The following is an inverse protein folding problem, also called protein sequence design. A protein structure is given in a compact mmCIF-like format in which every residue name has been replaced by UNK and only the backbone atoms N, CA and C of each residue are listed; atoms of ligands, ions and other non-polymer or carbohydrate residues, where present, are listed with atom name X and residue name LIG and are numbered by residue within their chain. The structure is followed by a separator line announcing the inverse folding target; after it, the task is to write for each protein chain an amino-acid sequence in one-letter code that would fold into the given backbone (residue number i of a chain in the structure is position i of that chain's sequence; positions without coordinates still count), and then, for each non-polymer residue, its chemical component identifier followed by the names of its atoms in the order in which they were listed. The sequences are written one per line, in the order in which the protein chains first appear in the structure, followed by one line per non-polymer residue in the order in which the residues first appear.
data_IF_386012132272
#
_entry.id   IF_386012132272
#
_cell.length_a   1.000
_cell.length_b   1.000
_cell.length_c   1.000
_cell.angle_alpha   90.00
_cell.angle_beta   90.00
_cell.angle_gamma   90.00
#
_symmetry.space_group_name_H-M   'P 1'
#
loop_
_entity.id
_entity.type
_entity.pdbx_description
1 polymer ?
#
# COMPACT_ATOMS: atom_id res chain seq x y z
N UNK A 1 -7.83 -14.06 8.24
CA UNK A 1 -8.75 -12.95 9.06
C UNK A 1 -9.00 -11.40 8.34
N UNK A 2 -8.31 -10.28 8.06
CA UNK A 2 -8.53 -9.15 7.12
C UNK A 2 -9.24 -9.65 5.78
N UNK A 3 -8.18 -10.61 4.97
CA UNK A 3 -8.13 -11.14 3.48
C UNK A 3 -9.80 -11.86 3.67
N UNK A 4 -10.28 -12.41 4.75
CA UNK A 4 -11.46 -13.03 5.06
C UNK A 4 -12.85 -12.65 4.92
N UNK A 5 -12.60 -10.92 5.71
CA UNK A 5 -13.58 -10.25 5.63
C UNK A 5 -13.17 -9.64 4.51
N UNK A 6 -12.30 -9.00 3.90
CA UNK A 6 -12.22 -7.98 2.45
C UNK A 6 -12.64 -9.39 1.26
N UNK A 7 -13.42 -10.49 0.95
CA UNK A 7 -13.81 -11.44 0.08
C UNK A 7 -15.41 -11.40 0.64
N UNK A 8 -16.31 -10.94 1.75
CA UNK A 8 -17.66 -10.90 1.73
C UNK A 8 -17.80 -9.38 0.94
N UNK A 9 -19.15 -9.50 0.21
CA UNK A 9 -19.78 -8.31 -0.02
C UNK A 9 -20.26 -7.83 0.98
N UNK A 10 -19.71 -6.38 1.27
CA UNK A 10 -20.55 -5.77 2.28
C UNK A 10 -21.82 -5.15 1.99
N UNK A 11 -22.84 -4.78 2.80
CA UNK A 11 -24.32 -4.23 2.37
C UNK A 11 -23.94 -2.85 2.19
N UNK A 12 -25.17 -2.31 1.64
CA UNK A 12 -24.99 -0.39 1.57
C UNK A 12 -24.59 0.18 2.89
N UNK A 13 -23.43 0.52 2.25
CA UNK A 13 -23.01 1.98 3.75
C UNK A 13 -21.96 0.92 5.06
N UNK A 14 -22.06 -0.25 4.44
CA UNK A 14 -21.05 -1.24 5.72
C UNK A 14 -19.60 -0.71 5.33
N UNK A 15 -18.93 -0.98 6.08
CA UNK A 15 -17.27 -0.68 6.16
C UNK A 15 -16.57 -1.72 5.55
N UNK A 16 -15.68 -1.61 4.40
CA UNK A 16 -14.94 -2.52 3.65
C UNK A 16 -13.73 -3.06 4.33
N UNK A 17 -13.27 -4.54 4.24
CA UNK A 17 -11.98 -4.39 4.70
C UNK A 17 -10.92 -4.82 3.86
N UNK A 18 -10.99 -4.20 2.72
CA UNK A 18 -9.84 -4.14 1.55
C UNK A 18 -8.50 -3.84 2.00
N UNK A 19 -7.22 -4.39 1.67
CA UNK A 19 -6.35 -3.80 1.60
C UNK A 19 -5.82 -3.11 0.87
N UNK A 20 -5.31 -1.81 1.09
CA UNK A 20 -4.88 -0.97 0.13
C UNK A 20 -3.07 -1.24 -0.53
N UNK A 21 -2.52 -1.35 0.27
CA UNK A 21 -0.87 -1.86 -0.15
C UNK A 21 -1.01 -3.55 0.08
N UNK A 22 -1.06 -3.92 -0.97
CA UNK A 22 -0.46 -5.49 -1.47
C UNK A 22 0.32 -5.53 -2.52
N UNK A 23 1.06 -6.77 -2.22
CA UNK A 23 1.44 -7.48 -3.26
C UNK A 23 1.73 -7.15 -4.85
N UNK A 24 2.00 -6.58 -5.86
CA UNK A 24 1.59 -6.34 -7.14
C UNK A 24 0.60 -5.36 -6.96
N UNK A 25 0.30 -4.96 -5.93
CA UNK A 25 -0.78 -3.49 -6.53
C UNK A 25 -0.53 -2.15 -6.93
N UNK A 26 -1.16 -2.06 -7.76
CA UNK A 26 -0.73 -0.44 -8.56
C UNK A 26 -1.51 0.30 -7.85
N UNK A 27 -1.32 1.64 -6.67
CA UNK A 27 -1.85 1.79 -5.86
C UNK A 27 -2.49 3.21 -6.30
N UNK A 28 -2.42 3.82 -7.99
CA UNK A 28 -3.08 4.66 -8.56
C UNK A 28 -4.12 4.40 -9.45
N UNK A 29 -4.58 2.97 -9.46
CA UNK A 29 -5.52 2.30 -9.96
C UNK A 29 -6.89 2.37 -8.29
N UNK A 30 -6.19 2.22 -7.46
CA UNK A 30 -7.04 2.69 -5.89
C UNK A 30 -7.53 3.75 -6.30
N UNK A 31 -6.60 4.74 -6.34
CA UNK A 31 -7.31 6.22 -6.46
C UNK A 31 -8.46 6.39 -7.57
N UNK A 32 -7.83 5.77 -8.64
CA UNK A 32 -9.39 6.00 -10.04
C UNK A 32 -10.78 5.30 -9.66
N UNK A 33 -10.28 4.05 -8.59
CA UNK A 33 -11.79 3.38 -8.19
C UNK A 33 -12.18 4.29 -7.16
N UNK A 34 -11.93 5.01 -6.73
CA UNK A 34 -12.49 5.77 -5.39
C UNK A 34 -13.20 7.42 -6.30
N UNK A 35 -12.19 7.86 -7.00
CA UNK A 35 -13.39 8.82 -8.15
C UNK A 35 -14.17 8.09 -9.26
N UNK A 36 -14.34 6.94 -9.82
CA UNK A 36 -15.08 6.57 -10.25
C UNK A 36 -16.15 6.23 -9.44
N UNK A 37 -16.10 5.71 -8.06
CA UNK A 37 -17.48 4.84 -7.62
C UNK A 37 -17.71 6.56 -6.76
N UNK A 38 -17.49 7.86 -6.89
CA UNK A 38 -17.93 9.13 -6.63
C UNK A 38 -18.48 9.77 -7.75
N UNK A 39 -18.46 9.01 -9.22
CA UNK A 39 -18.89 9.52 -10.25
C UNK A 39 -18.44 10.93 -10.41
N UNK A 40 -17.17 11.09 -10.32
CA UNK A 40 -16.02 12.53 -10.50
C UNK A 40 -15.57 12.17 -11.42
N UNK A 41 -15.42 13.45 -12.73
CA UNK A 41 -14.73 13.53 -13.59
C UNK A 41 -13.50 12.77 -13.72
N UNK A 42 -13.38 12.11 -14.84
CA UNK A 42 -12.07 11.42 -15.22
C UNK A 42 -11.44 12.45 -15.21
N UNK A 43 -9.62 12.78 -15.09
CA UNK A 43 -8.50 13.43 -15.12
C UNK A 43 -7.99 13.51 -16.44
N UNK A 44 -8.68 12.87 -17.75
CA UNK A 44 -8.65 12.72 -19.09
C UNK A 44 -9.65 13.85 -19.87
N UNK A 45 -10.61 14.54 -19.04
CA UNK A 45 -12.24 15.22 -19.98
C UNK A 45 -11.67 16.58 -19.75
N UNK A 46 -10.91 16.66 -18.33
CA UNK A 46 -10.28 18.39 -18.14
C UNK A 46 -9.28 18.50 -19.30
N UNK A 47 -8.21 17.52 -19.39
CA UNK A 47 -7.54 17.92 -20.63
C UNK A 47 -7.70 17.80 -22.04
N UNK A 48 -9.12 17.52 -22.48
CA UNK A 48 -9.49 17.51 -23.51
C UNK A 48 -10.49 18.82 -23.75
N UNK A 49 -10.63 19.36 -22.48
CA UNK A 49 -11.71 21.04 -22.65
C UNK A 49 -10.40 21.92 -23.18
N UNK A 50 -9.22 21.83 -22.14
CA UNK A 50 -8.39 23.04 -21.74
C UNK A 50 -7.59 22.51 -23.17
N UNK A 51 -7.56 21.44 -24.12
CA UNK A 51 -6.56 21.33 -25.17
C UNK A 51 -7.59 21.80 -26.33
N UNK A 52 -9.20 22.13 -26.45
CA UNK A 52 -10.07 22.61 -27.31
C UNK A 52 -9.80 23.96 -27.47
N UNK A 53 -9.67 24.49 -26.08
CA UNK A 53 -9.64 25.92 -25.68
C UNK A 53 -8.30 26.48 -26.29
N UNK A 54 -7.31 26.10 -26.03
CA UNK A 54 -6.11 26.61 -26.03
C UNK A 54 -5.61 25.80 -27.65
N UNK A 55 -5.96 26.52 -28.78
CA UNK A 55 -5.84 26.04 -30.60
C UNK A 55 -4.16 25.34 -30.60
N UNK A 56 -3.93 24.38 -31.08
CA UNK A 56 -3.23 23.65 -31.34
C UNK A 56 -1.87 24.06 -32.48
N UNK A 57 -0.69 24.23 -31.58
CA UNK A 57 0.39 24.39 -32.95
C UNK A 57 1.34 23.23 -32.52
N UNK A 58 2.21 22.89 -33.56
CA UNK A 58 2.75 21.72 -33.67
C UNK A 58 4.32 21.49 -32.99
N UNK A 59 4.41 20.41 -32.71
CA UNK A 59 6.05 19.30 -32.89
C UNK A 59 6.71 20.07 -31.59
N UNK A 60 6.26 18.92 -30.88
CA UNK A 60 7.60 18.39 -30.29
C UNK A 60 7.13 17.32 -29.26
N UNK A 61 8.10 15.90 -29.00
CA UNK A 61 7.74 14.72 -28.26
C UNK A 61 7.84 15.02 -26.91
N UNK A 62 6.80 15.10 -26.20
CA UNK A 62 6.74 15.55 -25.02
C UNK A 62 6.71 14.31 -24.19
N UNK A 63 7.90 14.28 -23.39
CA UNK A 63 8.12 12.82 -22.26
C UNK A 63 6.85 13.28 -21.51
N UNK A 64 6.23 12.08 -21.62
CA UNK A 64 5.38 11.33 -21.00
C UNK A 64 4.88 12.14 -19.65
N UNK A 65 4.31 13.43 -19.21
CA UNK A 65 4.20 14.01 -17.85
C UNK A 65 2.62 12.80 -17.30
N UNK A 66 3.26 12.27 -16.11
CA UNK A 66 2.48 11.51 -15.63
C UNK A 66 1.30 12.67 -14.86
N UNK A 67 0.53 11.63 -15.64
CA UNK A 67 -1.05 12.81 -15.39
C UNK A 67 -1.20 12.90 -13.74
N UNK A 68 -0.88 14.21 -13.30
CA UNK A 68 -1.23 14.50 -11.72
C UNK A 68 -3.06 15.40 -11.55
N UNK A 69 -3.78 14.52 -11.53
CA UNK A 69 -5.07 14.92 -10.74
C UNK A 69 -4.87 15.39 -9.45
N UNK A 70 -4.83 17.00 -9.39
CA UNK A 70 -5.07 18.07 -8.29
C UNK A 70 -6.04 17.72 -7.34
N UNK A 71 -7.24 17.36 -7.95
CA UNK A 71 -9.00 17.49 -7.56
C UNK A 71 -9.10 18.74 -7.09
N UNK A 72 -10.15 19.14 -7.05
CA UNK A 72 -11.02 20.33 -5.88
C UNK A 72 -10.42 19.88 -4.20
N UNK A 73 -10.55 20.61 -3.55
CA UNK A 73 -10.73 20.00 -2.26
C UNK A 73 -11.83 19.22 -1.49
N UNK A 74 -12.86 19.91 -1.96
CA UNK A 74 -13.88 18.91 -1.68
C UNK A 74 -13.89 17.47 -2.41
N UNK A 75 -13.66 17.31 -3.55
CA UNK A 75 -13.01 16.44 -3.84
C UNK A 75 -12.35 15.54 -3.44
N UNK A 76 -10.96 15.79 -3.02
CA UNK A 76 -9.90 15.22 -2.13
C UNK A 76 -10.50 14.59 -1.20
N UNK A 77 -11.33 15.46 -0.45
CA UNK A 77 -12.20 15.00 0.66
C UNK A 77 -12.92 13.97 0.65
N UNK A 78 -13.91 13.97 -0.19
CA UNK A 78 -14.70 12.77 -0.62
C UNK A 78 -13.99 11.53 -0.96
N UNK A 79 -12.58 11.47 -1.78
CA UNK A 79 -12.14 10.64 -2.01
C UNK A 79 -11.51 9.76 -1.26
N UNK A 80 -10.46 10.33 -0.22
CA UNK A 80 -10.12 10.20 1.13
C UNK A 80 -11.28 9.85 1.78
N UNK A 81 -12.17 10.17 2.32
CA UNK A 81 -13.36 9.31 3.13
C UNK A 81 -13.49 8.31 2.52
N UNK A 82 -13.59 8.06 1.06
CA UNK A 82 -14.22 6.68 0.15
C UNK A 82 -13.27 5.71 0.88
N UNK A 83 -11.58 5.94 0.48
CA UNK A 83 -10.25 5.40 0.76
C UNK A 83 -10.59 4.57 2.06
N UNK A 84 -10.95 5.34 3.46
CA UNK A 84 -10.48 5.12 4.57
C UNK A 84 -12.07 3.79 4.76
N UNK A 85 -13.17 4.00 4.32
CA UNK A 85 -14.07 3.51 4.46
C UNK A 85 -14.07 1.90 3.58
N UNK A 86 -13.08 1.96 2.60
CA UNK A 86 -13.10 1.00 1.61
C UNK A 86 -11.58 0.10 2.04
N UNK A 87 -10.87 0.74 2.39
CA UNK A 87 -9.38 -0.03 2.95
C UNK A 87 -9.51 -0.21 4.33
N UNK A 88 -9.25 -1.02 5.05
CA UNK A 88 -8.87 -1.26 6.34
C UNK A 88 -7.40 -0.51 7.07
N UNK A 89 -6.16 -0.88 6.00
CA UNK A 89 -5.06 -0.55 6.12
C UNK A 89 -4.99 0.89 6.49
N UNK A 90 -5.77 1.79 5.67
CA UNK A 90 -5.51 2.97 5.38
C UNK A 90 -6.20 3.53 6.67
N UNK A 91 -7.56 2.84 6.69
CA UNK A 91 -8.40 3.30 8.39
C UNK A 91 -7.64 3.51 9.76
N UNK A 92 -6.66 2.75 9.23
CA UNK A 92 -5.70 1.91 10.90
C UNK A 92 -5.25 2.38 10.76
N UNK A 93 -3.97 2.77 9.75
CA UNK A 93 -2.48 2.97 9.98
C UNK A 93 -2.36 4.23 9.53
N UNK A 94 -3.36 4.93 8.71
CA UNK A 94 -3.16 6.08 7.80
C UNK A 94 -2.31 5.82 6.11
N UNK A 95 -1.99 6.97 5.45
CA UNK A 95 -1.51 6.02 3.94
C UNK A 95 -1.52 8.01 3.27
N UNK A 96 -0.39 8.13 2.70
CA UNK A 96 -0.35 9.21 1.57
C UNK A 96 -0.76 8.78 0.29
N UNK A 97 -1.91 9.25 -0.38
CA UNK A 97 -2.26 9.16 -1.22
C UNK A 97 -2.32 10.33 -1.91
N UNK A 98 -1.19 10.63 -2.45
CA UNK A 98 -1.01 11.79 -3.53
C UNK A 98 -0.15 11.49 -4.81
N UNK A 99 0.28 10.32 -4.93
CA UNK A 99 0.79 9.95 -5.93
C UNK A 99 0.03 9.59 -6.81
N UNK A 100 0.10 10.56 -8.40
CA UNK A 100 -1.00 10.79 -9.52
C UNK A 100 -2.14 11.16 -9.04
N UNK A 101 -3.10 10.66 -8.81
CA UNK A 101 -4.35 11.11 -8.72
C UNK A 101 -4.49 11.22 -7.19
N UNK A 102 -4.68 12.32 -6.72
CA UNK A 102 -4.49 13.08 -5.48
C UNK A 102 -6.48 12.61 -4.74
N UNK A 103 -5.78 11.87 -3.44
CA UNK A 103 -6.81 11.27 -2.57
C UNK A 103 -6.13 11.66 -1.23
N UNK A 104 -5.65 12.50 -0.68
CA UNK A 104 -5.39 13.12 0.24
C UNK A 104 -4.31 12.61 1.25
N UNK A 105 -4.37 12.61 2.00
CA UNK A 105 -3.54 12.25 3.29
C UNK A 105 -4.67 11.74 4.60
N UNK A 106 -4.06 10.69 4.86
CA UNK A 106 -4.60 10.14 6.31
C UNK A 106 -3.52 10.09 7.31
N UNK A 107 -3.88 10.17 8.42
CA UNK A 107 -3.30 9.94 9.81
C UNK A 107 -3.87 9.02 10.49
N UNK A 108 -3.48 7.64 10.16
CA UNK A 108 -4.41 6.60 11.21
C UNK A 108 -3.82 6.60 12.70
N UNK A 109 -5.63 6.20 13.49
CA UNK A 109 -5.26 6.08 14.70
C UNK A 109 -4.36 5.07 15.23
N UNK A 110 -4.06 4.45 15.06
CA UNK A 110 -3.12 3.37 15.28
C UNK A 110 -1.44 3.43 14.92
N UNK A 111 -0.82 3.45 16.14
CA UNK A 111 0.86 3.75 15.74
C UNK A 111 1.47 2.94 16.26
N UNK A 112 2.57 1.70 15.75
CA UNK A 112 3.22 1.19 16.23
C UNK A 112 4.84 1.85 16.60
N UNK A 113 5.83 1.80 17.25
CA UNK A 113 6.60 1.82 17.65
C UNK A 113 7.92 1.31 17.37
N UNK A 114 9.20 1.06 17.11
CA UNK A 114 10.23 0.02 16.68
C UNK A 114 9.95 -0.75 17.54
N UNK A 115 10.27 -2.12 17.37
CA UNK A 115 10.72 -3.02 18.33
C UNK A 115 11.54 -3.08 18.50
N UNK A 116 12.01 -3.34 20.14
CA UNK A 116 13.25 -3.68 20.40
C UNK A 116 13.93 -5.04 21.35
N UNK A 117 14.63 -5.35 20.95
CA UNK A 117 14.85 -6.87 21.31
C UNK A 117 15.35 -6.50 22.97
N UNK A 118 15.01 -7.67 23.74
CA UNK A 118 15.23 -7.25 25.08
C UNK A 118 16.26 -7.61 25.79
N UNK A 119 17.24 -8.65 25.04
CA UNK A 119 18.47 -9.18 25.27
C UNK A 119 19.19 -8.84 23.80
N UNK A 120 20.25 -8.77 24.11
CA UNK A 120 21.59 -8.98 22.46
C UNK A 120 21.34 -9.92 21.69
N UNK A 121 20.77 -9.39 20.54
CA UNK A 121 20.52 -10.78 19.79
C UNK A 121 22.20 -11.41 18.90
N UNK A 122 21.83 -12.83 18.74
CA UNK A 122 23.06 -13.32 18.24
C UNK A 122 22.22 -13.93 16.94
N UNK A 123 22.82 -13.35 15.62
CA UNK A 123 22.87 -13.59 14.13
C UNK A 123 23.59 -15.18 14.36
N UNK A 124 23.06 -15.87 13.35
CA UNK A 124 24.07 -17.37 12.74
C UNK A 124 23.83 -16.97 11.16
N UNK A 125 24.75 -17.07 10.10
CA UNK A 125 25.00 -16.87 9.29
C UNK A 125 25.40 -18.22 8.50
N UNK A 126 24.18 -18.51 7.58
CA UNK A 126 24.82 -19.99 7.66
C UNK A 126 25.07 -19.86 5.43
N UNK A 127 26.08 -20.59 5.02
CA UNK A 127 26.28 -20.61 3.03
C UNK A 127 25.29 -21.38 2.85
N UNK A 128 24.71 -21.12 1.90
CA UNK A 128 23.72 -22.34 1.19
C UNK A 128 24.47 -22.20 -0.36
N UNK A 129 24.81 -23.62 -0.64
CA UNK A 129 24.95 -23.77 -2.02
C UNK A 129 24.52 -24.83 -3.01
N UNK A 130 24.11 -24.20 -4.00
CA UNK A 130 23.08 -25.27 -4.75
C UNK A 130 23.99 -25.48 -5.82
N UNK A 131 24.36 -26.84 -5.66
CA UNK A 131 24.95 -27.56 -6.89
C UNK A 131 24.94 -27.96 -8.05
N UNK A 132 23.86 -27.07 -8.62
CA UNK A 132 23.46 -27.26 -10.09
C UNK A 132 22.92 -25.67 -10.79
N UNK A 133 22.69 -25.55 -11.97
CA UNK A 133 22.18 -24.60 -12.69
C UNK A 133 21.09 -24.87 -12.80
N UNK A 134 20.09 -23.74 -13.11
CA UNK A 134 18.82 -24.18 -13.69
C UNK A 134 18.50 -23.50 -15.31
N UNK A 135 19.78 -23.10 -15.90
CA UNK A 135 19.91 -22.24 -17.31
C UNK A 135 21.43 -22.99 -17.78
N UNK A 136 21.30 -23.03 -19.29
CA UNK A 136 22.49 -23.39 -19.81
C UNK A 136 23.32 -21.89 -19.84
N UNK A 137 22.64 -21.00 -20.43
CA UNK A 137 23.20 -19.30 -20.08
C UNK A 137 24.42 -19.29 -18.46
N UNK A 138 23.84 -19.36 -17.32
CA UNK A 138 24.13 -19.69 -16.18
C UNK A 138 25.39 -20.58 -15.89
N UNK A 139 25.41 -22.01 -16.59
CA UNK A 139 26.29 -23.10 -16.91
C UNK A 139 27.31 -22.54 -17.61
N UNK A 140 27.65 -21.93 -18.53
CA UNK A 140 28.19 -21.23 -20.04
C UNK A 140 28.98 -19.81 -19.25
N UNK A 141 28.50 -19.21 -18.51
CA UNK A 141 29.11 -18.07 -17.37
C UNK A 141 29.88 -18.59 -16.41
N UNK A 142 29.67 -19.89 -16.14
CA UNK A 142 30.59 -20.09 -14.81
C UNK A 142 31.40 -21.24 -15.07
N UNK A 143 31.46 -21.76 -16.45
CA UNK A 143 32.84 -22.34 -16.94
C UNK A 143 32.84 -23.64 -16.17
N UNK A 144 31.82 -24.33 -16.16
CA UNK A 144 31.48 -25.56 -15.33
C UNK A 144 31.86 -25.82 -14.13
N UNK A 145 31.52 -24.90 -13.35
CA UNK A 145 31.92 -24.76 -11.91
C UNK A 145 30.20 -25.35 -11.44
N UNK A 146 29.42 -24.79 -12.46
CA UNK A 146 27.63 -24.98 -11.74
C UNK A 146 26.91 -24.56 -10.35
N UNK A 147 28.34 -23.85 -9.94
CA UNK A 147 27.52 -23.40 -8.15
C UNK A 147 26.91 -22.46 -8.05
N UNK A 148 26.12 -22.48 -7.28
CA UNK A 148 25.34 -20.79 -6.66
C UNK A 148 25.27 -21.19 -5.30
N UNK A 149 25.95 -20.17 -4.82
CA UNK A 149 26.24 -19.87 -3.38
C UNK A 149 25.35 -18.61 -3.16
N UNK A 150 24.98 -18.82 -1.50
CA UNK A 150 23.72 -17.56 -0.97
C UNK A 150 23.87 -17.88 0.44
N UNK A 151 24.12 -16.64 0.91
CA UNK A 151 23.78 -16.54 2.62
C UNK A 151 22.33 -16.66 3.12
N UNK A 152 21.74 -17.21 4.32
CA UNK A 152 21.05 -17.26 4.95
C UNK A 152 21.53 -16.70 6.42
N UNK A 153 21.11 -15.55 7.17
CA UNK A 153 21.04 -14.72 8.02
C UNK A 153 19.73 -15.42 9.01
N UNK A 154 19.81 -16.17 10.56
CA UNK A 154 18.65 -16.24 10.92
C UNK A 154 19.46 -16.03 12.48
N UNK A 155 18.08 -15.82 13.09
CA UNK A 155 18.07 -14.96 14.62
C UNK A 155 17.36 -16.20 14.86
N UNK A 156 18.17 -17.35 16.28
CA UNK A 156 17.19 -18.52 16.48
C UNK A 156 16.19 -18.16 17.70
N UNK A 157 16.45 -17.35 18.30
CA UNK A 157 16.04 -17.12 19.37
C UNK A 157 15.79 -15.47 20.09
N UNK A 158 14.74 -14.98 19.78
CA UNK A 158 14.58 -13.15 20.45
C UNK A 158 13.60 -12.83 20.81
N UNK A 159 13.07 -12.20 21.83
CA UNK A 159 12.27 -11.41 22.71
C UNK A 159 12.01 -10.18 22.23
N UNK A 160 11.07 -9.23 21.72
CA UNK A 160 11.13 -8.25 21.02
C UNK A 160 9.76 -6.85 22.25
N UNK A 161 10.20 -6.26 22.39
CA UNK A 161 9.25 -5.33 22.77
C UNK A 161 9.27 -4.17 22.06
N UNK A 162 7.81 -3.65 21.57
CA UNK A 162 6.84 -2.72 20.65
C UNK A 162 6.04 -2.04 21.56
N UNK A 163 5.70 -0.84 21.08
CA UNK A 163 4.67 -0.51 22.12
C UNK A 163 3.73 0.19 20.66
N UNK A 164 2.34 -0.16 21.52
CA UNK A 164 1.74 0.69 20.23
C UNK A 164 0.59 1.83 20.74
N UNK A 165 0.12 2.51 20.20
CA UNK A 165 -0.83 3.53 20.86
C UNK A 165 -2.02 4.07 19.79
N UNK A 166 -3.24 3.40 20.29
CA UNK A 166 -4.42 3.94 19.77
C UNK A 166 -5.46 5.66 20.27
N UNK A 167 -5.43 6.77 18.82
CA UNK A 167 -5.69 7.68 19.07
C UNK A 167 -7.56 7.68 18.68
N UNK A 168 -7.93 8.08 19.96
CA UNK A 168 -9.32 8.45 20.03
C UNK A 168 -10.00 9.34 18.75
N UNK A 169 -9.20 10.24 18.81
CA UNK A 169 -9.42 11.66 18.02
C UNK A 169 -9.41 11.13 16.82
N UNK A 170 -8.20 10.72 16.20
CA UNK A 170 -7.83 9.89 14.70
C UNK A 170 -9.14 8.43 14.44
N UNK A 171 -9.29 8.02 15.04
CA UNK A 171 -10.19 6.76 14.91
C UNK A 171 -11.84 8.03 14.43
N UNK A 172 -12.08 8.94 15.03
CA UNK A 172 -13.39 9.56 14.64
C UNK A 172 -12.75 10.18 12.81
N UNK A 173 -11.63 10.49 13.24
CA UNK A 173 -11.42 11.24 11.61
C UNK A 173 -11.90 10.08 10.21
N UNK A 174 -10.93 9.02 10.81
CA UNK A 174 -10.76 7.69 9.61
C UNK A 174 -12.46 6.95 9.70
N UNK A 175 -12.94 7.05 10.59
CA UNK A 175 -14.15 5.34 10.51
C UNK A 175 -13.43 4.59 11.65
N UNK A 176 -12.24 4.67 11.92
CA UNK A 176 -12.11 3.26 13.18
C UNK A 176 -12.38 2.91 13.87
N UNK A 177 -13.26 2.16 14.22
CA UNK A 177 -14.26 1.83 15.10
C UNK A 177 -13.52 0.54 15.88
N UNK A 178 -14.64 0.08 16.87
CA UNK A 178 -14.50 -1.23 17.42
C UNK A 178 -14.17 -2.61 17.03
N UNK A 179 -14.58 -2.38 16.31
CA UNK A 179 -14.42 -4.51 15.36
C UNK A 179 -13.16 -4.25 14.68
N UNK A 180 -12.65 -2.89 14.02
CA UNK A 180 -11.60 -2.69 13.34
C UNK A 180 -10.45 -2.95 14.53
N UNK A 181 -10.56 -2.30 15.65
CA UNK A 181 -9.86 -2.80 17.01
C UNK A 181 -9.99 -4.10 17.38
N UNK A 182 -10.78 -4.84 17.46
CA UNK A 182 -10.66 -6.12 17.66
C UNK A 182 -10.18 -7.11 16.58
N UNK A 183 -10.47 -6.85 15.61
CA UNK A 183 -9.76 -7.68 14.21
C UNK A 183 -7.89 -7.74 14.38
N UNK A 184 -7.57 -6.19 14.58
CA UNK A 184 -5.98 -5.87 15.00
C UNK A 184 -5.60 -6.60 15.84
N UNK A 185 -6.41 -6.91 16.69
CA UNK A 185 -5.83 -7.59 18.26
C UNK A 185 -5.89 -9.01 18.01
N UNK A 186 -6.96 -9.69 17.24
CA UNK A 186 -6.98 -10.75 16.87
C UNK A 186 -5.63 -11.36 15.83
N UNK A 187 -5.28 -10.27 14.62
CA UNK A 187 -3.88 -10.53 13.86
C UNK A 187 -2.56 -10.79 14.33
N UNK A 188 -2.69 -9.62 15.34
CA UNK A 188 -1.61 -9.49 16.39
C UNK A 188 -1.41 -10.81 17.58
N UNK A 189 -2.09 -11.68 17.87
CA UNK A 189 -2.42 -13.17 18.74
C UNK A 189 -2.12 -14.52 18.25
N UNK A 190 -2.32 -14.28 16.91
CA UNK A 190 -2.04 -15.20 15.53
C UNK A 190 -0.77 -15.61 15.47
#
# INVERSE_FOLDING_TARGET
LVKDQAERVPEPGEERFEIYVREKAILNQQHERAYSALNLAPAQEEKAQEALELGADDGKKKKTAKDKRKGSADEVSLARQWMCQNFFDVRTFGAVMSTGINCGQVRGPVQLTFARSVEPIVALEHSITRMAVATEAEAEKQQGDNRTMGRKHTVPYGVYVAHGFVSSFLAKQTGFGSDDLELLWQALSQ
#
